data_IF_435516757427
#
_entry.id   IF_435516757427
#
_cell.length_a   1.000
_cell.length_b   1.000
_cell.length_c   1.000
_cell.angle_alpha   90.00
_cell.angle_beta   90.00
_cell.angle_gamma   90.00
#
_symmetry.space_group_name_H-M   'P 1'
#
loop_
_entity.id
_entity.type
_entity.pdbx_description
1 polymer ?
#
# COMPACT_ATOMS: atom_id res chain seq x y z
N UNK A 1 3.27 -21.73 -15.94
CA UNK A 1 3.23 -20.87 -14.43
C UNK A 1 2.94 -21.62 -13.73
N UNK A 2 3.43 -21.91 -12.36
CA UNK A 2 2.96 -22.14 -10.84
C UNK A 2 1.41 -21.49 -10.82
N UNK A 3 0.60 -22.99 -10.68
CA UNK A 3 -0.54 -23.17 -10.37
C UNK A 3 -1.49 -22.26 -9.29
N UNK A 4 0.11 -21.45 -8.57
CA UNK A 4 -0.34 -20.90 -7.43
C UNK A 4 0.63 -19.65 -7.34
N UNK A 5 0.59 -18.86 -8.89
CA UNK A 5 0.84 -17.77 -8.90
C UNK A 5 -0.22 -16.59 -8.92
N UNK A 6 0.31 -15.49 -7.86
CA UNK A 6 -0.85 -14.25 -7.59
C UNK A 6 -1.02 -13.58 -8.59
N UNK A 7 -2.30 -13.65 -9.42
CA UNK A 7 -2.35 -13.12 -10.53
C UNK A 7 -3.82 -11.86 -10.15
N UNK A 8 -3.53 -10.42 -10.70
CA UNK A 8 -5.23 -9.81 -10.46
C UNK A 8 -5.27 -9.45 -12.05
N UNK A 9 -6.34 -9.23 -12.29
CA UNK A 9 -7.05 -8.86 -13.21
C UNK A 9 -6.71 -6.89 -13.87
N UNK A 10 -5.77 -6.29 -13.92
CA UNK A 10 -5.48 -5.62 -13.80
C UNK A 10 -6.24 -4.58 -15.29
N UNK A 11 -6.45 -5.57 -16.27
CA UNK A 11 -7.44 -4.91 -17.43
C UNK A 11 -8.46 -4.63 -16.76
N UNK A 12 -9.22 -5.85 -15.83
CA UNK A 12 -10.42 -5.01 -15.36
C UNK A 12 -10.25 -3.52 -14.47
N UNK A 13 -9.46 -3.78 -13.58
CA UNK A 13 -9.20 -2.22 -12.88
C UNK A 13 -8.67 -1.19 -13.90
N UNK A 14 -8.30 -1.57 -14.74
CA UNK A 14 -8.22 0.06 -16.04
C UNK A 14 -9.51 0.08 -16.56
N UNK A 15 -10.41 -0.68 -17.03
CA UNK A 15 -11.84 -0.14 -17.77
C UNK A 15 -12.48 0.28 -16.51
N UNK A 16 -12.59 -0.11 -14.95
CA UNK A 16 -13.07 0.82 -14.16
C UNK A 16 -12.70 2.16 -13.65
N UNK A 17 -11.17 2.38 -13.34
CA UNK A 17 -10.69 3.47 -13.04
C UNK A 17 -10.67 4.46 -14.49
N UNK A 18 -10.64 3.95 -15.68
CA UNK A 18 -10.05 4.99 -17.01
C UNK A 18 -11.50 5.12 -17.66
N UNK A 19 -12.27 3.66 -17.81
CA UNK A 19 -13.40 4.20 -18.62
C UNK A 19 -14.73 4.36 -18.19
N UNK A 20 -14.79 3.18 -16.96
CA UNK A 20 -16.24 3.39 -15.87
C UNK A 20 -16.24 4.48 -15.38
N UNK A 21 -15.54 4.91 -14.53
CA UNK A 21 -15.11 6.17 -13.32
C UNK A 21 -14.91 7.69 -14.36
N UNK A 22 -14.14 7.03 -15.39
CA UNK A 22 -12.87 8.17 -15.77
C UNK A 22 -12.34 9.16 -14.79
N UNK A 23 -11.60 8.70 -13.57
CA UNK A 23 -11.17 9.23 -12.84
C UNK A 23 -10.06 10.18 -12.59
N UNK A 24 -9.48 10.05 -13.76
CA UNK A 24 -8.57 11.05 -14.52
C UNK A 24 -8.79 12.01 -14.54
N UNK A 25 -10.23 12.40 -15.16
CA UNK A 25 -10.90 13.52 -15.55
C UNK A 25 -11.32 14.40 -15.03
N UNK A 26 -11.70 13.67 -13.85
CA UNK A 26 -12.44 14.29 -12.75
C UNK A 26 -11.43 14.68 -11.75
N UNK A 27 -10.28 13.94 -11.54
CA UNK A 27 -9.23 14.47 -10.37
C UNK A 27 -8.91 15.44 -11.46
N UNK A 28 -8.41 15.66 -12.76
CA UNK A 28 -7.68 16.87 -13.08
C UNK A 28 -8.24 17.94 -12.22
N UNK A 29 -9.38 18.05 -12.57
CA UNK A 29 -10.51 19.29 -12.06
C UNK A 29 -10.12 19.89 -10.72
N UNK A 30 -9.53 18.68 -9.80
CA UNK A 30 -8.78 19.00 -8.11
C UNK A 30 -7.74 20.04 -8.45
N UNK A 31 -7.39 20.99 -7.55
CA UNK A 31 -5.94 21.64 -7.69
C UNK A 31 -5.12 20.56 -6.69
N UNK A 32 -5.61 20.02 -5.92
CA UNK A 32 -4.77 18.70 -5.25
C UNK A 32 -3.97 18.05 -6.23
N UNK A 33 -4.61 17.36 -7.23
CA UNK A 33 -4.55 16.32 -7.90
C UNK A 33 -4.22 16.94 -10.00
N UNK A 34 -3.70 18.64 -9.84
CA UNK A 34 -4.11 18.79 -11.10
C UNK A 34 -2.65 18.53 -11.53
N UNK A 35 -1.50 17.95 -11.08
CA UNK A 35 -0.57 17.52 -11.29
C UNK A 35 0.04 16.35 -11.89
N UNK A 36 -1.00 15.14 -11.48
CA UNK A 36 -1.07 13.59 -11.82
C UNK A 36 -2.45 13.48 -12.72
N UNK A 37 -1.67 12.93 -13.76
CA UNK A 37 -2.38 12.67 -15.48
C UNK A 37 -2.60 10.59 -15.06
N UNK A 38 -3.45 10.59 -16.42
CA UNK A 38 -3.93 9.14 -16.34
C UNK A 38 -2.85 8.32 -16.60
N UNK A 39 -1.78 8.17 -17.06
CA UNK A 39 -0.20 7.66 -17.16
C UNK A 39 0.50 7.44 -15.53
N UNK A 40 0.38 8.62 -14.56
CA UNK A 40 0.77 8.57 -13.54
C UNK A 40 0.49 7.28 -12.88
N UNK A 41 -1.13 7.46 -12.59
CA UNK A 41 -1.79 6.82 -12.26
C UNK A 41 -2.10 4.86 -12.53
N UNK A 42 -1.52 4.87 -13.98
CA UNK A 42 -1.78 3.32 -14.55
C UNK A 42 -0.53 2.88 -14.32
N UNK A 43 0.82 3.83 -14.75
CA UNK A 43 2.09 2.87 -13.85
C UNK A 43 1.79 2.68 -11.94
N UNK A 44 1.41 3.71 -11.71
CA UNK A 44 0.95 3.29 -9.80
C UNK A 44 0.19 1.74 -9.75
N UNK A 45 -0.87 1.83 -10.82
CA UNK A 45 -1.46 0.25 -11.00
C UNK A 45 -0.30 -0.65 -10.95
N UNK A 46 0.38 -0.45 -12.37
CA UNK A 46 1.07 -2.06 -12.41
C UNK A 46 1.81 -1.77 -11.88
N UNK A 47 3.22 -0.91 -11.24
CA UNK A 47 3.89 -1.17 -9.90
C UNK A 47 3.23 -1.77 -9.09
N UNK A 48 2.12 -1.37 -8.27
CA UNK A 48 1.48 -1.96 -7.30
C UNK A 48 1.60 -3.87 -7.38
N UNK A 49 0.65 -3.88 -8.81
CA UNK A 49 0.82 -5.25 -9.03
C UNK A 49 1.55 -6.19 -9.19
N UNK A 50 3.08 -5.88 -9.39
CA UNK A 50 4.58 -5.87 -8.96
C UNK A 50 4.66 -6.50 -8.06
N UNK A 51 4.81 -5.46 -7.22
CA UNK A 51 5.10 -5.60 -5.88
C UNK A 51 4.14 -6.45 -5.20
N UNK A 52 2.99 -6.24 -5.30
CA UNK A 52 2.31 -7.39 -4.77
C UNK A 52 2.31 -9.40 -5.61
N UNK A 53 2.86 -9.60 -6.75
CA UNK A 53 3.15 -10.63 -7.51
C UNK A 53 4.45 -10.99 -6.96
N UNK A 54 5.63 -10.10 -6.90
CA UNK A 54 6.99 -10.18 -6.72
C UNK A 54 7.77 -10.62 -5.54
N UNK A 55 6.82 -9.50 -4.19
CA UNK A 55 7.59 -9.51 -3.04
C UNK A 55 6.67 -9.80 -2.26
N UNK A 56 5.31 -9.60 -2.30
CA UNK A 56 3.86 -9.92 -1.09
C UNK A 56 3.90 -11.60 -1.23
N UNK A 57 3.52 -11.94 -2.54
CA UNK A 57 2.30 -13.02 -2.92
C UNK A 57 2.95 -14.36 -2.46
N UNK A 58 5.29 -14.57 -2.75
CA UNK A 58 5.31 -15.35 -2.19
C UNK A 58 5.78 -15.51 -0.57
N UNK A 59 5.51 -14.44 0.14
CA UNK A 59 5.24 -14.57 1.62
C UNK A 59 3.70 -15.07 2.35
N UNK A 60 3.12 -15.34 1.44
CA UNK A 60 2.02 -15.56 2.37
C UNK A 60 1.54 -16.72 2.89
N UNK A 61 2.00 -17.90 1.40
CA UNK A 61 1.94 -19.36 2.18
C UNK A 61 3.08 -19.13 3.62
N UNK A 62 4.23 -18.70 3.01
CA UNK A 62 5.35 -18.97 4.25
C UNK A 62 4.62 -18.29 5.78
N UNK A 63 4.13 -17.18 5.87
CA UNK A 63 3.76 -16.00 6.81
C UNK A 63 2.37 -17.05 7.35
N UNK A 64 1.66 -17.80 6.89
CA UNK A 64 0.64 -18.51 7.19
C UNK A 64 1.21 -19.80 8.24
N UNK A 65 2.44 -20.73 7.61
CA UNK A 65 3.21 -21.89 8.23
C UNK A 65 3.90 -21.57 9.24
N UNK A 66 4.45 -20.36 9.12
CA UNK A 66 5.28 -20.26 10.08
C UNK A 66 4.86 -19.10 11.49
N UNK A 67 3.49 -18.32 10.97
CA UNK A 67 3.40 -17.46 12.17
C UNK A 67 4.34 -16.34 12.98
N UNK A 68 3.77 -15.70 13.98
CA UNK A 68 4.53 -14.80 15.06
C UNK A 68 4.87 -15.62 15.72
N UNK A 69 6.04 -15.47 16.68
CA UNK A 69 6.18 -16.13 18.30
C UNK A 69 6.70 -15.37 18.69
N UNK A 70 5.92 -15.45 20.28
CA UNK A 70 6.17 -14.54 21.22
C UNK A 70 7.14 -15.45 22.04
N UNK A 71 8.35 -14.52 22.62
CA UNK A 71 9.21 -14.85 23.59
C UNK A 71 9.12 -14.67 24.62
N UNK A 72 9.98 -14.69 25.53
CA UNK A 72 9.42 -14.90 27.75
C UNK A 72 9.99 -13.85 28.03
N UNK A 73 10.16 -12.40 26.99
CA UNK A 73 10.68 -11.18 27.55
C UNK A 73 9.90 -10.28 26.47
N UNK A 74 8.58 -10.87 25.94
CA UNK A 74 8.10 -10.33 24.87
C UNK A 74 8.12 -9.47 23.54
N UNK A 75 9.24 -10.15 22.88
CA UNK A 75 9.29 -9.58 21.97
C UNK A 75 8.74 -10.33 21.00
N UNK A 76 8.41 -10.38 19.79
CA UNK A 76 7.60 -11.01 18.91
C UNK A 76 8.96 -11.06 17.64
N UNK A 77 9.02 -12.64 17.31
CA UNK A 77 9.96 -12.57 16.02
C UNK A 77 8.48 -12.68 14.96
N UNK A 78 8.88 -11.92 13.83
CA UNK A 78 7.76 -12.14 12.46
C UNK A 78 8.25 -13.24 11.87
N UNK A 79 7.72 -13.90 10.51
CA UNK A 79 8.03 -14.97 9.45
C UNK A 79 8.94 -14.32 8.55
N UNK A 80 9.80 -15.39 7.85
CA UNK A 80 10.68 -15.05 7.63
C UNK A 80 10.70 -14.70 6.25
N UNK A 81 10.96 -12.93 5.35
CA UNK A 81 11.04 -12.32 4.89
C UNK A 81 9.97 -11.21 4.77
N UNK A 82 9.39 -11.35 5.96
CA UNK A 82 8.33 -10.00 6.22
C UNK A 82 9.28 -8.98 6.07
N UNK A 83 10.56 -8.52 7.26
CA UNK A 83 11.70 -7.69 7.50
C UNK A 83 11.95 -6.92 5.72
N UNK A 84 12.23 -7.96 5.19
CA UNK A 84 12.88 -7.99 3.86
C UNK A 84 12.40 -7.12 2.64
N UNK A 85 11.05 -7.62 3.37
CA UNK A 85 9.54 -6.81 1.61
C UNK A 85 9.39 -5.54 2.44
N UNK A 86 9.34 -5.65 3.84
CA UNK A 86 9.16 -4.29 4.32
C UNK A 86 10.08 -3.12 3.93
N UNK A 87 11.26 -3.47 3.91
CA UNK A 87 12.20 -2.53 3.65
C UNK A 87 12.05 -2.07 1.97
N UNK A 88 11.53 -3.31 1.30
CA UNK A 88 11.29 -2.86 -0.07
C UNK A 88 10.17 -2.06 -0.42
N UNK A 89 9.24 -2.25 0.34
CA UNK A 89 7.61 -1.35 0.50
C UNK A 89 7.92 -0.18 1.28
N UNK A 90 8.98 0.18 2.19
CA UNK A 90 9.25 1.46 2.44
C UNK A 90 10.03 2.07 1.83
N UNK A 91 11.12 1.59 1.77
CA UNK A 91 12.09 2.16 0.31
C UNK A 91 11.48 2.78 -0.85
N UNK A 92 10.44 1.86 -1.79
CA UNK A 92 9.56 2.37 -2.74
C UNK A 92 8.12 3.19 -2.57
N UNK A 93 8.16 3.74 -1.27
CA UNK A 93 7.15 4.60 -1.22
C UNK A 93 5.53 3.93 -0.93
N UNK A 94 5.88 2.61 -0.89
CA UNK A 94 4.44 1.78 -0.70
C UNK A 94 3.95 1.59 0.50
N UNK A 95 4.30 2.26 1.51
CA UNK A 95 4.06 2.69 3.11
C UNK A 95 2.74 3.30 3.37
N UNK A 96 2.90 4.04 2.90
CA UNK A 96 2.31 5.68 2.59
C UNK A 96 1.90 6.30 1.67
N UNK A 97 1.21 5.42 0.51
CA UNK A 97 1.16 6.32 -0.89
C UNK A 97 0.23 7.37 -0.79
N UNK A 98 -0.62 7.38 -0.02
CA UNK A 98 -1.73 8.04 0.13
C UNK A 98 -1.90 9.32 1.14
N UNK A 99 -0.37 9.40 1.76
CA UNK A 99 -0.46 10.65 3.02
C UNK A 99 0.39 11.65 2.14
N UNK A 100 0.63 12.28 3.18
CA UNK A 100 0.74 13.92 2.39
C UNK A 100 2.20 14.09 1.92
N UNK A 101 2.44 14.74 0.79
CA UNK A 101 3.74 14.61 0.40
C UNK A 101 4.70 15.36 1.41
N UNK A 102 4.14 16.56 2.42
CA UNK A 102 5.05 17.09 3.23
C UNK A 102 5.18 15.47 4.36
N UNK A 103 4.73 14.78 4.37
CA UNK A 103 4.77 13.31 5.24
C UNK A 103 5.45 12.15 4.94
N UNK A 104 6.19 12.03 3.23
CA UNK A 104 6.66 11.75 2.82
C UNK A 104 6.18 10.53 2.30
N UNK A 105 4.55 10.94 1.88
CA UNK A 105 3.77 9.79 1.04
C UNK A 105 4.00 10.64 -0.42
N UNK A 106 3.23 9.50 -1.19
CA UNK A 106 3.55 9.92 -2.42
C UNK A 106 1.52 10.89 -2.95
N UNK A 107 0.76 11.19 -2.16
CA UNK A 107 -0.10 11.86 -2.02
C UNK A 107 -1.44 11.53 -3.11
N UNK A 108 -1.34 10.17 -3.26
CA UNK A 108 -2.47 9.57 -4.41
C UNK A 108 -3.68 9.60 -3.71
N UNK A 109 -4.49 9.65 -4.82
CA UNK A 109 -6.01 9.78 -4.66
C UNK A 109 -6.36 9.35 -3.80
N UNK A 110 -7.54 8.91 -3.08
CA UNK A 110 -8.39 7.29 -2.28
C UNK A 110 -8.88 6.49 -2.98
N UNK A 111 -9.11 6.66 -4.83
CA UNK A 111 -9.10 5.68 -4.91
C UNK A 111 -8.40 4.66 -6.21
N UNK A 112 -7.05 5.24 -5.90
CA UNK A 112 -6.06 4.75 -6.31
C UNK A 112 -5.65 4.02 -5.20
N UNK A 113 -5.41 4.18 -3.99
CA UNK A 113 -5.33 3.79 -2.85
C UNK A 113 -6.07 2.48 -2.35
N UNK A 114 -7.27 2.46 -2.86
CA UNK A 114 -8.51 1.32 -2.99
C UNK A 114 -7.79 0.22 -3.35
N UNK A 115 -7.16 0.47 -5.29
CA UNK A 115 -6.76 -0.37 -5.65
C UNK A 115 -6.16 -1.14 -5.47
N UNK A 116 -5.03 0.16 -4.68
CA UNK A 116 -3.79 -0.61 -3.99
C UNK A 116 -3.09 -1.52 -2.92
N UNK A 117 -5.06 -0.99 -1.80
CA UNK A 117 -5.10 -1.97 -1.05
C UNK A 117 -5.68 -3.21 -1.34
N UNK A 118 -5.98 -3.55 -2.36
CA UNK A 118 -7.25 -4.73 -2.76
C UNK A 118 -6.21 -5.83 -3.32
N UNK A 119 -5.69 -4.77 -4.37
CA UNK A 119 -3.71 -5.70 -4.84
C UNK A 119 -3.24 -6.02 -3.97
N UNK A 120 -2.38 -5.53 -2.74
CA UNK A 120 -1.84 -6.14 -2.24
C UNK A 120 -2.37 -6.95 -1.14
N UNK A 121 -3.83 -6.60 -0.46
CA UNK A 121 -4.12 -8.01 0.26
C UNK A 121 -4.37 -9.01 -0.31
N UNK A 122 -4.86 -8.98 -1.41
CA UNK A 122 -5.13 -10.57 -2.35
C UNK A 122 -3.76 -11.06 -2.63
N UNK A 123 -2.43 -10.57 -2.45
CA UNK A 123 -1.79 -10.92 -2.63
C UNK A 123 -0.96 -10.87 -0.81
N UNK A 124 -1.07 -11.15 0.32
CA UNK A 124 -0.41 -11.64 2.04
C UNK A 124 -1.23 -10.06 2.58
N UNK A 125 -2.53 -10.52 2.68
CA UNK A 125 -3.18 -9.82 3.47
C UNK A 125 -2.76 -9.51 5.09
N UNK A 126 -1.75 -10.66 5.82
CA UNK A 126 -1.30 -10.93 6.75
C UNK A 126 0.00 -9.11 6.55
N UNK A 127 0.67 -9.01 5.91
CA UNK A 127 1.84 -8.70 5.82
C UNK A 127 1.23 -7.15 5.41
N UNK A 128 0.05 -6.89 4.87
CA UNK A 128 -0.80 -5.72 4.59
C UNK A 128 -0.87 -4.83 5.54
N UNK A 129 -1.77 -5.53 6.85
CA UNK A 129 -1.78 -5.27 8.27
C UNK A 129 -1.05 -4.02 8.86
N UNK A 130 0.45 -4.40 8.78
CA UNK A 130 1.47 -3.91 9.22
C UNK A 130 1.29 -2.39 8.84
N UNK A 131 1.35 -2.17 7.06
CA UNK A 131 1.02 -0.69 6.84
C UNK A 131 -0.25 -0.29 7.09
N UNK A 132 -1.48 -0.97 6.93
CA UNK A 132 -2.81 -1.05 6.94
C UNK A 132 -3.05 -0.36 8.29
N UNK A 133 -3.28 -0.54 9.85
CA UNK A 133 -2.92 -0.42 10.78
C UNK A 133 -1.87 0.87 11.25
N UNK A 134 -0.71 0.95 10.73
CA UNK A 134 0.02 2.07 10.60
C UNK A 134 -0.48 3.52 10.58
N UNK A 135 -1.03 3.03 9.08
CA UNK A 135 -1.98 4.33 8.63
C UNK A 135 -2.83 4.88 9.25
N UNK A 136 -3.95 3.70 9.57
CA UNK A 136 -5.26 4.60 10.51
C UNK A 136 -4.38 4.84 11.70
N UNK A 137 -3.77 4.25 12.44
CA UNK A 137 -3.36 4.80 13.72
C UNK A 137 -2.32 6.61 13.42
N UNK A 138 -1.73 6.15 12.51
CA UNK A 138 -1.38 7.90 12.07
C UNK A 138 -2.48 8.98 11.43
N UNK A 139 -3.71 8.21 11.08
CA UNK A 139 -4.74 9.07 10.44
C UNK A 139 -5.24 9.70 11.78
N UNK A 140 -5.85 8.93 12.45
CA UNK A 140 -5.95 9.35 14.69
C UNK A 140 -5.14 9.91 15.02
N UNK A 141 -3.86 10.38 14.74
CA UNK A 141 -3.01 11.01 15.45
C UNK A 141 -3.09 12.67 14.77
N UNK A 142 -3.19 12.46 13.52
CA UNK A 142 -3.24 13.24 12.63
C UNK A 142 -4.44 14.66 12.80
N UNK A 143 -5.47 13.65 13.34
CA UNK A 143 -7.08 14.34 13.64
C UNK A 143 -7.14 14.81 14.78
N UNK A 144 -6.78 14.63 15.89
CA UNK A 144 -7.22 14.19 17.21
C UNK A 144 -6.26 15.06 18.04
N UNK A 145 -4.95 14.71 17.65
CA UNK A 145 -3.59 14.59 18.36
C UNK A 145 -3.19 16.06 19.06
N UNK A 146 -2.89 16.74 19.81
CA UNK A 146 -2.39 18.13 20.26
C UNK A 146 -1.16 18.20 19.25
N UNK A 147 -0.97 19.70 18.76
CA UNK A 147 -0.47 20.34 17.68
C UNK A 147 1.23 19.25 18.09
N UNK A 148 1.54 19.61 19.14
CA UNK A 148 2.80 19.40 19.71
C UNK A 148 3.23 17.75 19.93
N UNK A 149 2.05 16.99 19.47
CA UNK A 149 2.50 15.17 19.03
C UNK A 149 1.97 14.80 17.69
N UNK A 150 1.51 16.25 17.12
CA UNK A 150 1.37 16.21 15.77
C UNK A 150 3.09 15.98 15.22
N UNK A 151 3.41 14.94 15.30
CA UNK A 151 5.11 15.00 14.38
C UNK A 151 5.14 14.74 13.22
N UNK A 152 5.61 15.36 11.83
CA UNK A 152 5.51 14.62 10.95
C UNK A 152 6.24 13.13 10.61
N UNK A 153 5.76 12.35 10.68
CA UNK A 153 6.02 11.07 10.29
C UNK A 153 7.44 10.97 9.18
N UNK A 154 8.44 10.29 9.23
CA UNK A 154 9.16 10.38 8.00
C UNK A 154 10.20 11.87 7.58
N UNK A 155 11.59 11.62 8.00
CA UNK A 155 12.71 12.25 7.36
C UNK A 155 13.23 10.62 7.01
#
# INVERSE_FOLDING_TARGET
MSSTSYTFDTEDAFFTLFEQLKMHEHLAECERYADLDRDVYATTVEEAYKIAREVLAPLNHRGDQQGCKLDGEGNVTLPDGYKEAWNVCREGGWTAPRADPELGGSGMPAIIGAYLSEVNSGACMAFVMYVGLSTAAARVIKKYAPDHLAIPVAK
#
